data_IF_130733936073
#
_entry.id   IF_130733936073
#
_cell.length_a   1.000
_cell.length_b   1.000
_cell.length_c   1.000
_cell.angle_alpha   90.00
_cell.angle_beta   90.00
_cell.angle_gamma   90.00
#
_symmetry.space_group_name_H-M   'P 1'
#
loop_
_entity.id
_entity.type
_entity.pdbx_description
1 polymer ?
#
# COMPACT_ATOMS: atom_id res chain seq x y z
N UNK A 1 -11.17 15.26 -16.02
CA UNK A 1 -12.89 14.33 -16.11
C UNK A 1 -13.67 14.71 -14.94
N UNK A 2 -14.62 14.49 -14.92
CA UNK A 2 -15.57 14.85 -13.47
C UNK A 2 -15.61 13.77 -12.71
N UNK A 3 -14.85 14.07 -11.57
CA UNK A 3 -15.08 12.85 -10.18
C UNK A 3 -16.34 11.72 -10.54
N UNK A 4 -16.37 10.49 -11.18
CA UNK A 4 -17.16 9.86 -10.75
C UNK A 4 -17.04 9.10 -8.91
N UNK A 5 -18.94 9.08 -8.80
CA UNK A 5 -18.96 8.94 -7.25
C UNK A 5 -18.54 7.09 -7.21
N UNK A 6 -17.42 6.89 -6.14
CA UNK A 6 -17.30 5.43 -5.87
C UNK A 6 -18.58 4.81 -5.07
N UNK A 7 -18.90 3.63 -5.40
CA UNK A 7 -19.71 2.71 -4.81
C UNK A 7 -19.07 1.90 -4.17
N UNK A 8 -18.98 2.11 -2.73
CA UNK A 8 -18.24 0.49 -1.77
C UNK A 8 -19.46 -0.43 -1.81
N UNK A 9 -18.65 -1.37 -2.78
CA UNK A 9 -20.04 -2.61 -2.62
C UNK A 9 -19.71 -3.67 -1.00
N UNK A 10 -18.48 -3.41 -0.79
CA UNK A 10 -18.94 -3.90 0.29
C UNK A 10 -17.44 -3.56 1.67
N UNK A 11 -18.02 -2.83 2.95
CA UNK A 11 -17.03 -2.70 3.94
C UNK A 11 -16.75 -3.15 4.74
N UNK A 12 -16.12 -5.15 4.16
CA UNK A 12 -15.92 -5.77 5.34
C UNK A 12 -14.16 -5.33 5.86
N UNK A 13 -14.32 -4.01 6.75
CA UNK A 13 -13.21 -4.08 7.80
C UNK A 13 -13.86 -5.64 8.64
N UNK A 14 -13.56 -6.28 8.12
CA UNK A 14 -13.41 -7.72 9.99
C UNK A 14 -12.57 -7.03 10.87
N UNK A 15 -13.40 -6.26 11.18
CA UNK A 15 -12.40 -5.61 12.69
C UNK A 15 -11.90 -6.67 13.71
N UNK A 16 -12.61 -8.06 13.26
CA UNK A 16 -12.22 -9.38 14.12
C UNK A 16 -10.96 -9.94 13.41
N UNK A 17 -10.60 -10.04 12.22
CA UNK A 17 -10.01 -10.77 11.79
C UNK A 17 -8.40 -10.60 12.38
N UNK A 18 -7.56 -11.66 13.02
CA UNK A 18 -6.28 -11.50 13.52
C UNK A 18 -6.07 -11.05 12.44
N UNK A 19 -5.99 -11.38 11.16
CA UNK A 19 -5.23 -11.04 9.74
C UNK A 19 -4.56 -9.52 10.04
N UNK A 20 -3.47 -9.16 9.70
CA UNK A 20 -2.76 -8.41 9.68
C UNK A 20 -2.83 -7.14 7.97
N UNK A 21 -3.47 -8.11 7.08
CA UNK A 21 -3.64 -7.63 5.96
C UNK A 21 -5.52 -6.83 5.87
N UNK A 22 -5.41 -5.44 5.67
CA UNK A 22 -6.67 -5.01 6.03
C UNK A 22 -6.60 -4.50 3.67
N UNK A 23 -8.09 -4.91 3.76
CA UNK A 23 -8.25 -4.84 2.37
C UNK A 23 -10.26 -4.34 2.23
N UNK A 24 -10.43 -3.96 1.39
CA UNK A 24 -11.46 -3.25 0.94
C UNK A 24 -12.25 -3.59 -0.59
N UNK A 25 -13.14 -4.32 -1.05
CA UNK A 25 -13.76 -3.66 -2.41
C UNK A 25 -14.18 -2.95 -2.72
N UNK A 26 -14.39 -2.23 -4.10
CA UNK A 26 -15.24 -1.05 -4.00
C UNK A 26 -15.46 -1.16 -5.43
N UNK A 27 -16.52 -0.43 -6.14
CA UNK A 27 -16.85 0.01 -7.63
C UNK A 27 -16.68 1.50 -7.86
N UNK A 28 -15.88 1.67 -9.03
CA UNK A 28 -16.65 2.92 -9.26
C UNK A 28 -16.37 2.75 -11.30
N UNK A 29 -17.58 3.48 -11.72
CA UNK A 29 -17.64 3.79 -12.81
C UNK A 29 -18.18 1.58 -13.46
N UNK A 30 -17.50 1.32 -14.12
CA UNK A 30 -17.34 0.05 -14.79
C UNK A 30 -16.13 -0.80 -14.24
N UNK A 31 -16.06 -0.65 -13.08
CA UNK A 31 -14.91 -1.42 -12.83
C UNK A 31 -14.49 -1.79 -11.41
N UNK A 32 -13.93 -2.89 -11.33
CA UNK A 32 -14.26 -3.36 -9.29
C UNK A 32 -12.59 -3.08 -9.28
N UNK A 33 -12.43 -2.46 -7.88
CA UNK A 33 -11.18 -2.36 -7.00
C UNK A 33 -11.19 -3.17 -6.07
N UNK A 34 -10.10 -3.59 -5.94
CA UNK A 34 -10.05 -3.52 -4.22
C UNK A 34 -8.20 -3.42 -4.04
N UNK A 35 -9.00 -2.65 -2.59
CA UNK A 35 -7.70 -1.26 -1.91
C UNK A 35 -7.54 -2.01 -1.10
N UNK A 36 -5.88 -2.13 -1.23
CA UNK A 36 -5.10 -2.82 0.33
C UNK A 36 -4.57 -1.45 0.96
N UNK A 37 -4.63 -1.51 2.04
CA UNK A 37 -4.63 -0.73 3.53
C UNK A 37 -3.04 -0.89 3.62
N UNK A 38 -1.99 0.17 3.75
CA UNK A 38 -0.72 -0.03 4.16
C UNK A 38 -1.28 0.27 5.98
N UNK A 39 0.12 0.16 6.69
CA UNK A 39 -0.06 0.24 8.25
C UNK A 39 -0.17 1.91 8.60
N UNK A 40 -0.48 1.93 9.83
CA UNK A 40 -0.59 3.77 9.91
C UNK A 40 0.86 4.13 10.10
N UNK A 41 1.27 3.22 10.74
CA UNK A 41 2.63 4.27 11.37
C UNK A 41 4.06 3.12 10.23
N UNK A 42 4.20 4.01 8.85
CA UNK A 42 5.22 3.69 7.73
C UNK A 42 6.91 3.45 8.00
N UNK A 43 6.90 3.82 9.65
CA UNK A 43 7.89 3.59 9.96
C UNK A 43 8.36 1.57 10.69
N UNK A 44 7.31 1.49 10.79
CA UNK A 44 7.23 0.19 11.03
C UNK A 44 7.13 -0.55 10.19
N UNK A 45 6.40 -0.22 9.06
CA UNK A 45 6.29 -0.92 7.78
C UNK A 45 7.78 -1.38 6.99
N UNK A 46 8.20 -0.18 7.38
CA UNK A 46 9.92 -0.16 7.10
C UNK A 46 10.70 -1.37 7.48
N UNK A 47 10.40 -1.15 8.55
CA UNK A 47 11.35 -2.35 9.70
C UNK A 47 10.65 -3.41 9.50
N UNK A 48 9.35 -4.16 9.53
CA UNK A 48 9.03 -5.40 9.50
C UNK A 48 8.92 -5.56 7.80
N UNK A 49 8.86 -4.96 6.55
CA UNK A 49 9.49 -5.02 5.95
C UNK A 49 10.57 -5.65 5.44
N UNK A 50 11.71 -5.15 6.52
CA UNK A 50 13.20 -5.60 6.40
C UNK A 50 13.23 -6.68 7.34
N UNK A 51 12.49 -7.20 7.47
CA UNK A 51 12.55 -8.52 7.98
C UNK A 51 12.67 -9.69 7.05
N UNK A 52 14.16 -9.91 6.20
CA UNK A 52 14.53 -11.28 5.90
C UNK A 52 13.47 -12.22 4.67
N UNK A 53 14.13 -12.08 3.76
CA UNK A 53 13.28 -12.37 2.82
C UNK A 53 13.50 -14.18 3.29
N UNK A 54 12.84 -14.66 3.41
CA UNK A 54 12.13 -16.14 3.98
C UNK A 54 12.00 -17.09 2.70
N UNK A 55 12.61 -17.62 2.00
CA UNK A 55 12.35 -18.55 0.70
C UNK A 55 11.65 -19.73 0.69
N UNK A 56 11.20 -20.29 1.56
CA UNK A 56 11.27 -21.45 2.12
C UNK A 56 9.94 -22.27 1.80
N UNK A 57 8.58 -20.83 1.75
CA UNK A 57 7.35 -21.29 1.07
C UNK A 57 7.01 -21.28 0.08
N UNK A 58 7.67 -20.13 -0.81
CA UNK A 58 7.66 -20.03 -2.27
C UNK A 58 8.53 -20.77 -3.10
N UNK A 59 8.20 -22.18 -3.90
CA UNK A 59 9.44 -22.68 -4.02
C UNK A 59 9.40 -22.34 -5.43
N UNK A 60 8.64 -22.05 -6.38
CA UNK A 60 8.34 -21.02 -7.37
C UNK A 60 8.48 -19.84 -7.92
N UNK A 61 8.17 -19.34 -6.77
CA UNK A 61 8.61 -17.47 -7.23
C UNK A 61 8.96 -16.90 -5.44
N UNK A 62 10.19 -16.39 -5.60
CA UNK A 62 10.35 -15.46 -4.58
C UNK A 62 9.81 -14.39 -3.91
N UNK A 63 9.18 -14.46 -2.93
CA UNK A 63 8.36 -13.70 -2.02
C UNK A 63 8.58 -13.29 -0.88
N UNK A 64 8.76 -11.26 -0.87
CA UNK A 64 8.88 -11.56 0.75
C UNK A 64 8.26 -11.94 1.48
N UNK A 65 8.67 -12.76 2.67
CA UNK A 65 8.44 -13.42 3.43
C UNK A 65 6.96 -12.65 4.81
N UNK A 66 7.45 -11.97 5.11
CA UNK A 66 6.72 -10.93 5.87
C UNK A 66 5.28 -10.53 4.95
N UNK A 67 5.54 -10.15 3.91
CA UNK A 67 4.69 -9.61 3.44
C UNK A 67 2.97 -11.24 2.36
N UNK A 68 3.87 -12.26 2.40
CA UNK A 68 3.83 -13.48 1.88
C UNK A 68 2.49 -14.00 2.99
N UNK A 69 3.52 -14.22 3.93
CA UNK A 69 2.82 -14.73 5.14
C UNK A 69 1.71 -13.93 6.23
N UNK A 70 1.46 -12.30 5.72
CA UNK A 70 0.59 -11.75 6.29
C UNK A 70 -0.63 -11.41 4.83
N UNK A 71 -0.61 -12.28 3.94
CA UNK A 71 -1.74 -12.64 2.57
C UNK A 71 -2.04 -14.20 3.05
N UNK A 72 -1.11 -14.93 3.07
CA UNK A 72 -1.18 -16.68 2.97
C UNK A 72 -0.96 -17.20 4.50
N UNK A 73 -1.31 -16.44 5.64
CA UNK A 73 -1.18 -17.13 6.66
C UNK A 73 -2.17 -18.50 6.90
N UNK A 74 -1.65 -19.21 7.54
CA UNK A 74 -2.43 -20.65 7.63
C UNK A 74 -2.71 -21.20 9.24
N UNK A 75 -3.39 -20.95 9.55
CA UNK A 75 -4.31 -21.47 10.91
C UNK A 75 -5.76 -21.26 10.95
N UNK A 76 -5.95 -21.98 12.47
CA UNK A 76 -7.59 -22.45 12.57
C UNK A 76 -8.23 -21.08 13.29
N UNK A 77 -7.45 -19.49 13.53
CA UNK A 77 -7.98 -18.69 14.25
C UNK A 77 -7.33 -17.22 12.44
N UNK A 78 -7.06 -17.78 11.45
CA UNK A 78 -6.14 -16.68 10.65
C UNK A 78 -7.35 -16.29 9.21
N UNK A 79 -7.96 -15.83 9.00
CA UNK A 79 -8.52 -14.92 7.71
C UNK A 79 -7.99 -15.69 6.71
N UNK A 80 -8.06 -16.54 5.46
CA UNK A 80 -7.79 -17.02 4.28
C UNK A 80 -7.84 -15.58 3.52
N UNK A 81 -6.87 -14.72 3.69
CA UNK A 81 -6.98 -13.70 2.95
C UNK A 81 -7.50 -13.66 1.36
N UNK A 82 -6.28 -14.46 0.75
CA UNK A 82 -6.55 -14.68 -0.63
C UNK A 82 -8.15 -15.46 -0.83
N UNK A 83 -8.56 -16.14 -0.23
CA UNK A 83 -9.86 -16.95 -0.25
C UNK A 83 -10.81 -16.41 -0.51
N UNK A 84 -11.16 -15.37 0.82
CA UNK A 84 -12.01 -14.49 1.17
C UNK A 84 -12.20 -13.39 -0.38
N UNK A 85 -10.75 -13.51 -0.71
CA UNK A 85 -11.17 -12.17 -1.83
C UNK A 85 -11.49 -12.77 -2.95
N UNK A 86 -11.27 -14.11 -3.22
CA UNK A 86 -11.67 -14.78 -4.45
C UNK A 86 -13.08 -14.97 -4.28
N UNK A 87 -13.66 -15.12 -3.30
CA UNK A 87 -15.17 -15.04 -2.87
C UNK A 87 -15.68 -13.86 -3.53
N UNK A 88 -15.00 -12.99 -2.86
CA UNK A 88 -15.80 -11.69 -3.23
C UNK A 88 -15.48 -10.81 -4.38
N UNK A 89 -14.35 -11.78 -5.42
CA UNK A 89 -14.35 -11.18 -6.68
C UNK A 89 -15.71 -12.59 -7.50
N UNK A 90 -15.68 -13.79 -6.96
CA UNK A 90 -16.71 -14.38 -7.91
C UNK A 90 -18.35 -14.13 -7.53
N UNK A 91 -18.56 -13.75 -6.51
CA UNK A 91 -20.02 -12.81 -6.24
C UNK A 91 -19.72 -11.45 -6.49
N UNK A 92 -19.31 -10.95 -6.73
CA UNK A 92 -19.69 -9.38 -6.89
C UNK A 92 -18.89 -9.43 -8.00
N UNK A 93 -18.00 -9.45 -8.55
CA UNK A 93 -17.72 -9.12 -10.31
C UNK A 93 -18.61 -9.38 -11.52
N UNK A 94 -18.87 -8.35 -11.99
CA UNK A 94 -19.37 -9.15 -13.07
C UNK A 94 -18.63 -9.01 -14.37
N UNK A 95 -19.07 -10.45 -15.41
CA UNK A 95 -18.34 -11.07 -16.08
C UNK A 95 -18.24 -10.01 -17.43
N UNK A 96 -16.44 -10.13 -17.59
CA UNK A 96 -15.81 -8.94 -18.16
C UNK A 96 -15.52 -7.51 -17.42
N UNK A 97 -16.13 -7.20 -15.98
CA UNK A 97 -15.46 -6.01 -15.29
C UNK A 97 -14.51 -6.08 -15.00
N UNK A 98 -13.37 -4.95 -15.43
CA UNK A 98 -12.00 -4.70 -15.40
C UNK A 98 -12.41 -4.81 -13.49
N UNK A 99 -11.08 -5.51 -13.20
CA UNK A 99 -10.53 -5.71 -11.93
C UNK A 99 -9.18 -5.02 -11.54
N UNK A 100 -8.97 -3.99 -10.43
CA UNK A 100 -7.81 -3.24 -10.29
C UNK A 100 -7.61 -3.41 -8.84
N UNK A 101 -6.46 -3.75 -8.79
CA UNK A 101 -5.65 -3.75 -7.05
C UNK A 101 -5.07 -2.89 -6.78
N UNK A 102 -5.05 -1.87 -6.25
CA UNK A 102 -4.22 -0.45 -5.28
C UNK A 102 -4.18 -0.77 -3.97
N UNK A 103 -2.99 -0.06 -3.77
CA UNK A 103 -2.63 0.21 -2.60
C UNK A 103 -1.23 1.09 -2.27
N UNK A 104 -1.14 1.99 -0.80
CA UNK A 104 0.17 2.36 -0.45
C UNK A 104 0.52 1.89 0.35
N UNK A 105 2.29 1.98 0.65
CA UNK A 105 3.16 1.60 1.83
C UNK A 105 3.14 0.04 1.18
N UNK A 106 2.87 -0.77 2.56
CA UNK A 106 3.17 -2.06 2.82
C UNK A 106 1.31 -2.72 1.92
N UNK A 107 0.01 -1.69 1.59
CA UNK A 107 -0.69 -2.14 1.16
C UNK A 107 -0.56 -2.02 -0.43
N UNK A 108 0.30 -1.53 -0.95
CA UNK A 108 0.89 -2.18 -2.34
C UNK A 108 1.43 -3.05 -2.90
N UNK A 109 2.17 -3.51 -1.53
CA UNK A 109 3.45 -4.59 -1.21
C UNK A 109 1.86 -5.84 -1.55
N UNK A 110 0.84 -5.79 -0.63
CA UNK A 110 -0.02 -6.89 -0.39
C UNK A 110 -0.86 -7.15 -1.54
N UNK A 111 -1.21 -5.78 -2.44
CA UNK A 111 -1.77 -5.64 -3.84
C UNK A 111 -1.02 -6.47 -5.05
N UNK A 112 0.34 -6.46 -4.85
CA UNK A 112 1.26 -7.10 -6.32
C UNK A 112 1.50 -8.53 -5.71
N UNK A 113 1.37 -8.93 -4.13
CA UNK A 113 1.34 -10.54 -3.90
C UNK A 113 -0.32 -11.28 -4.71
N UNK A 114 -1.56 -10.48 -3.91
CA UNK A 114 -2.49 -10.76 -4.47
C UNK A 114 -2.26 -11.12 -6.04
N UNK A 115 -1.86 -9.87 -6.66
CA UNK A 115 -1.82 -10.56 -8.25
C UNK A 115 -1.35 -11.18 -8.80
N UNK A 116 -0.30 -11.62 -7.84
CA UNK A 116 0.21 -13.03 -8.65
C UNK A 116 -0.36 -13.92 -8.11
N UNK A 117 -1.28 -14.43 -7.09
CA UNK A 117 -2.63 -15.52 -6.66
C UNK A 117 -3.25 -15.44 -7.37
N UNK A 118 -4.25 -14.12 -7.80
CA UNK A 118 -5.34 -14.30 -8.77
C UNK A 118 -4.86 -15.09 -10.18
N UNK A 119 -3.60 -14.45 -10.49
CA UNK A 119 -2.86 -14.68 -11.92
C UNK A 119 -2.63 -16.09 -12.03
N UNK A 120 -2.24 -16.48 -11.18
CA UNK A 120 -1.88 -18.30 -11.06
C UNK A 120 -3.07 -19.32 -10.99
N UNK A 121 -4.66 -18.56 -10.63
CA UNK A 121 -5.84 -19.41 -10.54
C UNK A 121 -6.38 -18.84 -11.63
N UNK A 122 -6.00 -17.83 -12.83
CA UNK A 122 -6.69 -18.00 -14.21
C UNK A 122 -7.76 -16.73 -13.97
N UNK A 123 -7.36 -15.85 -12.64
CA UNK A 123 -8.31 -14.77 -12.16
C UNK A 123 -7.67 -13.55 -12.86
N UNK A 124 -8.30 -13.12 -14.20
CA UNK A 124 -8.22 -11.64 -14.68
C UNK A 124 -8.04 -10.75 -14.09
N UNK A 125 -6.33 -9.72 -13.97
CA UNK A 125 -6.47 -8.69 -13.10
C UNK A 125 -6.43 -7.74 -14.31
N UNK A 126 -6.80 -6.27 -14.25
CA UNK A 126 -6.40 -5.54 -15.75
C UNK A 126 -5.64 -4.86 -15.20
N UNK A 127 -5.45 -4.40 -14.02
CA UNK A 127 -4.28 -3.37 -13.48
C UNK A 127 -4.04 -3.44 -12.19
N UNK A 128 -2.78 -3.68 -11.28
CA UNK A 128 -2.20 -2.80 -10.41
C UNK A 128 -1.66 -1.89 -10.33
N UNK A 129 -2.12 -1.02 -9.44
CA UNK A 129 -1.73 0.55 -9.29
C UNK A 129 -1.13 0.68 -7.75
N UNK A 130 0.25 0.51 -7.67
CA UNK A 130 0.63 0.83 -6.21
C UNK A 130 1.25 2.31 -6.29
N UNK A 131 1.52 2.79 -4.92
CA UNK A 131 2.42 4.46 -4.66
C UNK A 131 3.31 4.06 -3.27
N UNK A 132 4.33 4.24 -3.05
CA UNK A 132 5.47 3.69 -2.08
C UNK A 132 5.34 2.49 -1.42
N UNK A 133 5.08 1.81 -2.68
CA UNK A 133 4.91 0.02 -2.39
C UNK A 133 6.74 -0.35 -2.15
N UNK A 134 6.82 -1.47 -0.91
CA UNK A 134 8.12 -1.85 -1.32
C UNK A 134 8.24 -2.70 -2.03
N UNK A 135 9.58 -2.99 -2.52
CA UNK A 135 9.86 -4.51 -3.75
C UNK A 135 9.92 -5.54 -2.68
N UNK A 136 8.28 -6.48 -3.03
CA UNK A 136 7.83 -7.61 -2.34
C UNK A 136 8.06 -9.15 -3.57
N UNK A 137 8.56 -9.04 -4.75
CA UNK A 137 8.41 -10.03 -5.50
C UNK A 137 9.92 -10.36 -6.10
N UNK A 138 10.61 -11.33 -6.46
CA UNK A 138 11.74 -11.74 -6.80
C UNK A 138 11.69 -12.41 -7.98
N UNK A 139 12.38 -11.40 -9.19
CA UNK A 139 12.39 -11.80 -10.82
C UNK A 139 12.71 -13.55 -10.90
N UNK A 140 12.08 -13.99 -11.68
CA UNK A 140 12.51 -15.22 -12.27
C UNK A 140 13.83 -15.60 -12.35
N UNK A 141 14.34 -16.65 -11.60
CA UNK A 141 15.20 -16.93 -12.32
C UNK A 141 15.89 -17.39 -14.07
N UNK A 142 16.97 -17.17 -14.54
CA UNK A 142 17.24 -17.51 -15.67
C UNK A 142 16.72 -19.14 -16.04
N UNK A 143 15.90 -19.21 -17.01
CA UNK A 143 15.43 -20.35 -17.21
C UNK A 143 13.83 -20.68 -16.85
N UNK A 144 13.46 -20.10 -15.82
CA UNK A 144 11.95 -20.23 -15.23
C UNK A 144 11.06 -19.80 -16.13
N UNK A 145 9.83 -20.17 -15.94
CA UNK A 145 8.53 -19.44 -16.75
C UNK A 145 8.23 -18.07 -16.47
N UNK A 146 8.32 -17.41 -18.05
CA UNK A 146 8.42 -15.84 -17.48
C UNK A 146 6.73 -15.54 -17.85
N UNK A 147 6.03 -16.26 -18.23
CA UNK A 147 4.53 -15.89 -18.85
C UNK A 147 3.88 -15.02 -17.68
N UNK A 148 4.25 -15.73 -16.26
CA UNK A 148 3.24 -14.92 -15.30
C UNK A 148 4.03 -13.28 -15.17
N UNK A 149 5.41 -13.63 -14.77
CA UNK A 149 6.54 -12.22 -14.87
C UNK A 149 5.70 -11.24 -15.69
N UNK A 150 5.68 -11.04 -16.94
CA UNK A 150 5.34 -10.76 -18.13
C UNK A 150 3.91 -10.03 -18.20
N UNK A 151 3.00 -10.77 -17.89
CA UNK A 151 1.65 -10.67 -17.53
C UNK A 151 1.49 -9.70 -15.90
N UNK A 152 1.89 -10.09 -14.86
CA UNK A 152 2.37 -9.12 -13.90
C UNK A 152 2.64 -7.48 -14.19
N UNK A 153 3.87 -7.30 -14.71
CA UNK A 153 4.32 -6.39 -15.36
C UNK A 153 3.86 -5.70 -16.61
N UNK A 154 3.54 -6.09 -17.16
CA UNK A 154 2.11 -5.35 -18.49
C UNK A 154 0.97 -4.55 -17.46
N UNK A 155 0.70 -5.61 -16.92
CA UNK A 155 -0.19 -4.85 -15.72
C UNK A 155 -0.10 -3.90 -14.37
N UNK A 156 1.28 -3.57 -14.03
CA UNK A 156 1.74 -2.98 -13.19
C UNK A 156 1.75 -1.36 -13.22
N UNK A 157 1.61 -0.89 -12.56
CA UNK A 157 1.99 0.53 -12.74
C UNK A 157 2.48 1.03 -10.79
N UNK A 158 3.75 1.59 -11.03
CA UNK A 158 4.30 1.91 -9.37
C UNK A 158 4.69 3.31 -9.40
N UNK A 159 4.15 4.14 -8.95
CA UNK A 159 4.95 5.49 -8.82
C UNK A 159 5.38 5.34 -7.49
N UNK A 160 6.86 6.05 -7.41
CA UNK A 160 7.80 6.06 -6.81
C UNK A 160 8.00 7.70 -5.99
N UNK A 161 7.49 8.20 -4.61
CA UNK A 161 8.45 9.46 -4.92
C UNK A 161 9.66 9.77 -4.50
N UNK A 162 10.77 10.24 -5.11
CA UNK A 162 11.77 10.82 -5.51
C UNK A 162 12.39 10.48 -4.26
N UNK A 163 12.13 11.06 -2.83
CA UNK A 163 12.43 10.59 -1.75
C UNK A 163 12.13 9.77 -0.82
N UNK A 164 11.00 8.94 -1.51
CA UNK A 164 10.57 7.77 -0.42
C UNK A 164 11.81 6.65 -0.46
N UNK A 165 12.00 5.97 0.85
CA UNK A 165 12.91 4.40 1.39
C UNK A 165 11.81 3.65 0.62
N UNK A 166 10.43 3.31 0.69
CA UNK A 166 10.03 2.33 0.94
C UNK A 166 10.49 1.07 -0.78
N UNK A 167 10.40 1.45 -1.52
CA UNK A 167 10.73 0.89 -3.06
C UNK A 167 11.82 0.51 -3.06
N UNK A 168 13.01 1.24 -2.19
CA UNK A 168 14.11 1.14 -2.29
C UNK A 168 14.41 -0.18 -1.17
N UNK A 169 13.99 -0.66 -0.39
CA UNK A 169 14.56 -2.01 0.30
C UNK A 169 13.90 -2.82 -0.50
N UNK A 170 14.49 -4.24 0.41
CA UNK A 170 15.57 -4.06 1.19
C UNK A 170 17.14 -3.87 0.53
N UNK A 171 17.00 -3.64 -0.85
CA UNK A 171 18.96 -3.85 -1.68
C UNK A 171 19.42 -2.91 -0.84
N UNK A 172 18.65 -1.79 -0.47
CA UNK A 172 20.05 -0.66 0.02
C UNK A 172 19.83 -0.36 1.44
N UNK A 173 20.76 -1.31 2.12
CA UNK A 173 21.22 -1.54 3.67
C UNK A 173 21.86 -0.21 3.85
N UNK A 174 22.55 0.34 2.66
CA UNK A 174 23.31 1.41 3.38
C UNK A 174 22.27 3.22 3.61
N UNK A 175 21.20 3.09 2.57
CA UNK A 175 20.08 4.05 2.59
C UNK A 175 19.32 4.15 3.94
N UNK A 176 19.21 2.80 5.15
CA UNK A 176 18.85 3.09 6.33
C UNK A 176 19.99 3.99 7.32
N UNK A 177 20.94 3.85 6.98
CA UNK A 177 22.34 4.68 7.72
C UNK A 177 22.42 5.52 7.18
N UNK A 178 22.58 6.14 5.85
CA UNK A 178 22.72 7.77 5.28
C UNK A 178 21.59 8.79 5.28
N UNK A 179 20.45 7.76 4.94
CA UNK A 179 18.87 8.61 5.25
C UNK A 179 18.30 8.80 6.46
N UNK A 180 18.31 8.23 7.20
CA UNK A 180 17.51 8.10 8.45
C UNK A 180 18.24 9.51 9.57
N UNK A 181 19.57 9.47 9.50
CA UNK A 181 19.85 10.84 10.05
C UNK A 181 19.60 11.84 9.66
N UNK A 182 19.44 11.91 8.24
CA UNK A 182 19.00 13.36 7.56
C UNK A 182 17.54 13.72 7.97
N UNK A 183 16.77 12.98 7.90
CA UNK A 183 15.18 12.99 8.12
C UNK A 183 14.53 13.23 9.37
N UNK A 184 15.85 13.05 10.23
CA UNK A 184 15.99 13.34 12.07
C UNK A 184 16.53 15.07 12.05
N UNK A 185 17.27 15.41 11.18
CA UNK A 185 17.74 16.42 11.23
C UNK A 185 16.78 17.82 10.44
N UNK A 186 16.32 17.49 9.07
CA UNK A 186 14.66 18.43 8.78
C UNK A 186 13.93 18.02 9.46
N UNK A 187 13.21 17.55 10.20
CA UNK A 187 12.37 17.56 11.34
C UNK A 187 12.56 17.95 12.42
N UNK A 188 13.77 17.64 13.31
CA UNK A 188 13.98 18.98 13.86
C UNK A 188 14.34 20.11 13.49
N UNK A 189 14.60 20.25 12.39
CA UNK A 189 14.60 22.11 11.67
C UNK A 189 13.39 22.27 11.42
N UNK A 190 12.35 22.18 10.41
CA UNK A 190 11.22 22.48 10.13
C UNK A 190 10.14 22.76 11.54
N UNK A 191 10.40 21.81 12.67
CA UNK A 191 9.78 22.17 13.78
C UNK A 191 9.95 23.42 14.81
N UNK A 192 11.23 23.50 14.41
CA UNK A 192 11.99 24.35 15.05
C UNK A 192 11.56 26.31 14.92
N UNK A 193 11.22 25.90 13.12
CA UNK A 193 10.98 27.22 11.97
C UNK A 193 9.80 27.36 12.02
N UNK A 194 8.79 26.19 12.15
CA UNK A 194 7.48 26.47 12.68
C UNK A 194 6.80 27.40 13.68
N UNK A 195 7.93 26.94 15.00
CA UNK A 195 7.59 27.48 16.40
C UNK A 195 8.18 28.77 16.15
N UNK A 196 8.88 28.93 15.42
CA UNK A 196 9.55 30.90 15.35
C UNK A 196 8.62 31.57 14.60
N UNK A 197 7.54 31.01 13.39
CA UNK A 197 6.64 31.30 12.38
C UNK A 197 5.43 31.75 13.22
N UNK A 198 5.31 30.88 14.73
CA UNK A 198 3.85 31.15 15.02
C UNK A 198 4.31 32.38 16.25
N UNK A 199 5.38 32.47 16.87
CA UNK A 199 5.82 33.95 17.68
C UNK A 199 5.48 34.99 16.98
N UNK A 200 5.98 34.83 15.70
CA UNK A 200 5.85 36.62 15.04
C UNK A 200 4.56 36.43 14.80
N UNK A 201 3.68 35.58 14.62
CA UNK A 201 2.56 35.93 14.24
C UNK A 201 1.91 36.35 15.22
N UNK A 202 1.79 35.85 16.43
CA UNK A 202 1.38 36.45 17.55
C UNK A 202 1.52 37.71 18.23
N UNK A 203 2.60 38.71 17.67
CA UNK A 203 3.24 39.83 18.13
C UNK A 203 2.36 40.75 16.97
N UNK A 204 2.04 40.67 16.07
CA UNK A 204 1.46 41.45 14.72
C UNK A 204 -0.35 41.14 14.69
N UNK A 205 -0.84 41.15 15.89
CA UNK A 205 -2.42 41.22 15.75
C UNK A 205 -2.46 42.86 16.13
N UNK A 206 -2.83 43.26 15.31
CA UNK A 206 -3.20 44.94 15.44
C UNK A 206 -4.52 44.81 16.22
N UNK A 207 -4.50 46.29 17.17
CA UNK A 207 -5.22 45.88 18.02
C UNK A 207 -6.51 45.89 17.39
N UNK A 208 -7.47 45.58 17.81
CA UNK A 208 -9.34 46.03 17.62
C UNK A 208 -9.80 46.91 17.74
N UNK A 209 -9.87 47.79 16.74
CA UNK A 209 -10.25 49.45 17.00
C UNK A 209 -12.01 49.09 17.79
N UNK A 210 -11.91 49.43 18.87
CA UNK A 210 -13.59 49.41 18.88
C UNK A 210 -14.82 50.47 17.98
N UNK A 211 -16.06 49.45 18.01
CA UNK A 211 -16.57 49.61 16.89
C UNK A 211 -17.70 50.12 17.92
N UNK A 212 -18.09 50.97 18.11
CA UNK A 212 -18.77 51.97 18.58
C UNK A 212 -20.10 52.21 17.50
N UNK A 213 -20.99 50.97 17.90
CA UNK A 213 -22.44 51.51 17.38
C UNK A 213 -22.90 52.45 18.33
N UNK A 214 -23.44 53.81 17.06
CA UNK A 214 -24.30 54.80 17.69
C UNK A 214 -25.70 54.81 17.05
N UNK A 215 -26.64 55.15 17.88
CA UNK A 215 -27.61 55.00 17.83
C UNK A 215 -28.45 55.31 16.66
#
# INVERSE_FOLDING_TARGET
>A
MPLVPAHVLHATCKQSSASPAQWLPARSGSAMYLAFRGTGDVQDAAIDSSAVPGTVRFKEHGVHSGIANAVEQEGDEVDHVVEDILQVVSEHRDAGEPLVLCGHSLGGGYAQVMAVHLLRRDVSVSAVRTSGAPHVLVPPRAGAPQQLWQRLHAITQHWVHDWDPVPRLPLCKSWLVDVLPKLKQEIAGGIRAGRLSRKLRCQQRPSVGEVRCGG
#
